data_IF_206433326593
#
_entry.id   IF_206433326593
#
_cell.length_a   1.000
_cell.length_b   1.000
_cell.length_c   1.000
_cell.angle_alpha   90.00
_cell.angle_beta   90.00
_cell.angle_gamma   90.00
#
_symmetry.space_group_name_H-M   'P 1'
#
loop_
_entity.id
_entity.type
_entity.pdbx_description
1 polymer ?
#
# COMPACT_ATOMS: atom_id res chain seq x y z
N UNK A 1 2.13 -10.44 -26.00
CA UNK A 1 1.51 -10.86 -24.67
C UNK A 1 0.82 -9.41 -23.76
N UNK A 2 -0.11 -9.70 -22.96
CA UNK A 2 -0.44 -9.00 -22.20
C UNK A 2 -0.11 -8.96 -21.05
N UNK A 3 0.70 -7.85 -20.42
CA UNK A 3 2.00 -7.60 -19.85
C UNK A 3 1.43 -7.47 -18.10
N UNK A 4 1.85 -8.63 -17.28
CA UNK A 4 1.66 -8.90 -16.30
C UNK A 4 2.26 -7.50 -15.50
N UNK A 5 1.08 -6.93 -14.65
CA UNK A 5 1.68 -5.90 -13.33
C UNK A 5 1.23 -6.67 -12.27
N UNK A 6 2.55 -6.76 -11.56
CA UNK A 6 2.61 -7.71 -10.57
C UNK A 6 2.72 -6.87 -8.82
N UNK A 7 2.23 -7.29 -8.44
CA UNK A 7 2.12 -6.56 -6.80
C UNK A 7 3.62 -7.10 -6.24
N UNK A 8 4.37 -6.21 -5.37
CA UNK A 8 5.88 -6.33 -4.99
C UNK A 8 5.43 -6.94 -3.26
N UNK A 9 6.09 -7.77 -2.89
CA UNK A 9 5.81 -8.25 -1.68
C UNK A 9 6.44 -7.28 -0.57
N UNK A 10 6.41 -7.14 0.45
CA UNK A 10 6.87 -6.18 1.67
C UNK A 10 6.93 -7.00 3.05
N UNK A 11 8.03 -6.21 3.65
CA UNK A 11 8.35 -7.03 4.88
C UNK A 11 7.47 -6.50 5.75
N UNK A 12 7.34 -4.99 5.95
CA UNK A 12 7.13 -4.20 6.51
C UNK A 12 6.17 -3.04 5.61
N UNK A 13 5.30 -2.66 6.65
CA UNK A 13 4.69 -1.64 5.78
C UNK A 13 4.59 0.09 6.73
N UNK A 14 4.51 1.41 6.53
CA UNK A 14 4.46 2.44 7.31
C UNK A 14 3.33 2.98 6.98
N UNK A 15 3.61 4.57 7.78
CA UNK A 15 2.58 5.60 7.39
C UNK A 15 2.87 6.46 6.46
N UNK A 16 2.02 7.15 6.21
CA UNK A 16 3.24 8.43 5.08
C UNK A 16 4.50 9.61 6.09
N UNK A 17 4.56 8.90 7.18
CA UNK A 17 5.95 9.70 7.59
C UNK A 17 6.95 9.02 7.69
N UNK A 18 7.00 7.38 7.23
CA UNK A 18 7.90 6.30 7.18
C UNK A 18 7.91 5.49 8.58
N UNK A 19 7.23 5.95 9.35
CA UNK A 19 6.87 5.55 10.58
C UNK A 19 6.74 3.98 10.37
N UNK A 20 7.42 2.40 10.97
CA UNK A 20 6.83 1.12 10.44
C UNK A 20 5.60 1.05 11.54
N UNK A 21 4.87 0.54 10.76
CA UNK A 21 3.59 0.27 11.57
C UNK A 21 3.21 -0.99 12.34
N UNK A 22 3.01 -1.62 13.36
CA UNK A 22 2.79 -2.87 13.80
C UNK A 22 1.44 -3.67 12.74
N UNK A 23 2.30 -4.82 12.95
CA UNK A 23 1.71 -6.02 11.81
C UNK A 23 0.57 -6.28 11.80
N UNK A 24 0.18 -5.96 13.16
CA UNK A 24 -1.90 -6.35 13.05
C UNK A 24 -2.58 -5.27 12.74
N UNK A 25 -2.01 -3.90 12.72
CA UNK A 25 -3.10 -2.98 11.95
C UNK A 25 -3.22 -3.68 10.39
N UNK A 26 -2.55 -3.82 9.93
CA UNK A 26 -2.83 -4.72 8.75
C UNK A 26 -4.18 -5.40 8.55
N UNK A 27 -4.45 -6.41 9.93
CA UNK A 27 -5.66 -7.30 10.03
C UNK A 27 -7.05 -6.18 10.29
N UNK A 28 -7.25 -4.81 10.49
CA UNK A 28 -8.29 -4.12 10.74
C UNK A 28 -8.54 -3.72 9.33
N UNK A 29 -7.89 -3.16 8.21
CA UNK A 29 -8.13 -3.13 6.82
C UNK A 29 -9.87 -3.71 6.56
N UNK A 30 -10.47 -2.88 5.59
CA UNK A 30 -11.46 -3.39 5.40
C UNK A 30 -11.98 -2.48 4.07
N UNK A 31 -13.15 -2.60 3.57
CA UNK A 31 -13.66 -1.73 2.23
C UNK A 31 -13.16 -0.19 2.78
N UNK A 32 -12.98 0.05 1.86
CA UNK A 32 -12.94 2.04 1.67
C UNK A 32 -11.45 2.49 2.57
N UNK A 33 -10.52 1.82 3.11
CA UNK A 33 -9.33 1.66 3.55
C UNK A 33 -8.49 2.00 2.26
N UNK A 34 -7.70 2.94 2.42
CA UNK A 34 -6.41 3.57 1.39
C UNK A 34 -5.08 2.56 1.37
N UNK A 35 -4.18 2.13 0.49
CA UNK A 35 -3.42 1.48 0.76
C UNK A 35 -2.28 1.91 -0.35
N UNK A 36 -1.11 1.98 -0.33
CA UNK A 36 -0.38 1.69 -1.56
C UNK A 36 0.59 0.48 -1.61
N UNK A 37 0.70 -0.05 -2.64
CA UNK A 37 0.94 -1.20 -3.46
C UNK A 37 2.52 -0.62 -4.36
N UNK A 38 2.99 -1.66 -4.18
CA UNK A 38 4.11 -1.18 -5.22
C UNK A 38 3.81 -2.38 -6.08
N UNK A 39 3.68 -1.76 -7.43
CA UNK A 39 3.96 -2.70 -8.67
C UNK A 39 4.89 -2.77 -9.42
N UNK A 40 5.01 -3.87 -9.81
CA UNK A 40 6.34 -4.11 -11.00
C UNK A 40 5.69 -4.36 -12.27
N UNK A 41 6.60 -3.32 -13.39
CA UNK A 41 6.33 -4.03 -14.74
C UNK A 41 7.65 -4.35 -15.45
N UNK A 42 7.79 -5.19 -16.10
CA UNK A 42 8.88 -5.58 -16.37
C UNK A 42 10.02 -4.98 -16.89
N UNK A 43 8.95 -4.17 -18.00
CA UNK A 43 9.78 -3.38 -18.96
C UNK A 43 9.71 -1.71 -18.44
N UNK A 44 8.89 -1.74 -17.24
CA UNK A 44 8.99 -0.40 -17.01
C UNK A 44 9.57 0.43 -15.73
N UNK A 45 9.76 -0.88 -15.21
CA UNK A 45 10.31 -1.02 -13.77
C UNK A 45 9.29 -0.51 -12.38
N UNK A 46 8.99 -0.20 -11.61
CA UNK A 46 8.34 -0.08 -10.41
C UNK A 46 7.65 1.35 -9.79
N UNK A 47 6.26 1.05 -9.79
CA UNK A 47 5.98 2.30 -8.92
C UNK A 47 4.54 1.72 -8.08
N UNK A 48 4.88 2.79 -6.82
CA UNK A 48 4.09 2.84 -6.13
C UNK A 48 2.93 3.61 -5.69
N UNK A 49 1.53 2.71 -5.93
CA UNK A 49 0.29 3.58 -6.34
C UNK A 49 -0.59 3.28 -5.03
N UNK A 50 -1.95 4.23 -5.27
CA UNK A 50 -2.59 4.04 -3.86
C UNK A 50 -3.80 3.40 -4.47
N UNK A 51 -4.22 2.85 -3.54
CA UNK A 51 -5.64 1.75 -3.91
C UNK A 51 -6.38 1.58 -2.96
N UNK A 52 -8.00 2.08 -3.07
CA UNK A 52 -9.28 2.16 -2.29
C UNK A 52 -9.72 1.10 -2.31
N UNK A 53 -9.78 0.33 -1.58
CA UNK A 53 -9.97 -1.14 -1.13
C UNK A 53 -11.61 -1.18 -1.47
N UNK A 54 -12.19 -2.11 -2.44
CA UNK A 54 -13.23 -2.25 -2.80
C UNK A 54 -14.40 -3.92 -2.50
N UNK A 55 -13.13 -5.08 -2.38
CA UNK A 55 -13.79 -5.98 -1.93
C UNK A 55 -12.28 -6.71 -0.57
N UNK A 56 -12.47 -7.95 -0.03
CA UNK A 56 -12.21 -8.62 0.38
C UNK A 56 -12.64 -9.55 0.84
N UNK A 57 -11.59 -11.10 0.45
CA UNK A 57 -12.25 -11.90 0.48
C UNK A 57 -10.84 -12.90 0.21
N UNK A 58 -10.97 -13.83 1.33
CA UNK A 58 -10.01 -15.00 1.50
C UNK A 58 -8.22 -14.81 1.31
N UNK A 59 -8.49 -13.40 2.03
CA UNK A 59 -7.18 -12.54 2.18
C UNK A 59 -6.69 -12.23 0.96
N UNK A 60 -7.66 -11.77 -0.16
CA UNK A 60 -7.16 -11.29 -1.32
C UNK A 60 -8.09 -9.90 -1.49
N UNK A 61 -7.31 -8.56 -1.42
CA UNK A 61 -7.75 -7.64 -1.61
C UNK A 61 -7.97 -6.75 -3.26
N UNK A 62 -9.11 -6.49 -3.46
CA UNK A 62 -9.42 -5.54 -4.38
C UNK A 62 -9.12 -4.46 -4.28
N UNK A 63 -8.25 -4.10 -4.99
CA UNK A 63 -8.44 -2.15 -4.52
C UNK A 63 -8.36 -1.37 -6.53
N UNK A 64 -9.49 -0.32 -6.27
CA UNK A 64 -9.56 0.70 -7.40
C UNK A 64 -8.28 1.38 -6.96
N UNK A 65 -7.07 2.00 -8.09
CA UNK A 65 -6.18 2.68 -8.91
C UNK A 65 -6.37 4.38 -8.48
N UNK A 66 -6.01 5.10 -7.38
CA UNK A 66 -6.47 6.41 -6.90
C UNK A 66 -5.26 7.40 -7.67
N UNK A 67 -5.61 8.37 -8.26
CA UNK A 67 -4.72 9.67 -8.47
C UNK A 67 -3.60 9.46 -7.50
N UNK A 68 -2.43 9.02 -8.20
CA UNK A 68 -0.70 9.28 -7.12
C UNK A 68 -0.13 10.44 -7.90
N UNK A 69 0.67 11.16 -6.83
CA UNK A 69 1.74 11.86 -7.80
C UNK A 69 2.80 10.95 -8.52
N UNK A 70 3.05 11.20 -10.00
CA UNK A 70 4.00 10.09 -10.65
C UNK A 70 4.79 10.76 -11.71
N UNK A 71 6.42 10.14 -11.13
CA UNK A 71 7.72 10.72 -12.15
C UNK A 71 7.22 9.88 -13.46
N UNK A 72 8.06 10.99 -14.24
CA UNK A 72 7.91 10.48 -15.55
C UNK A 72 8.36 9.27 -15.39
N UNK A 73 7.49 8.30 -16.69
CA UNK A 73 7.66 6.60 -17.18
C UNK A 73 6.88 6.02 -15.97
N UNK A 74 5.77 5.91 -15.54
CA UNK A 74 4.85 5.48 -14.46
C UNK A 74 4.89 3.71 -15.14
N UNK A 75 4.58 2.84 -14.50
CA UNK A 75 4.68 1.60 -14.72
C UNK A 75 2.90 1.14 -15.30
N UNK A 76 2.27 2.33 -15.78
CA UNK A 76 1.11 2.67 -16.76
C UNK A 76 -0.06 1.28 -16.25
N UNK A 77 -0.51 1.77 -14.88
CA UNK A 77 -2.09 1.33 -14.45
C UNK A 77 -2.66 2.97 -14.21
N UNK A 78 -3.64 3.15 -14.86
CA UNK A 78 -4.53 4.36 -14.76
C UNK A 78 -5.07 4.28 -13.51
N UNK A 79 -5.57 5.51 -13.19
CA UNK A 79 -6.37 5.70 -12.05
C UNK A 79 -7.97 4.99 -12.16
N UNK A 80 -8.51 4.45 -11.17
CA UNK A 80 -9.88 3.79 -11.63
C UNK A 80 -9.65 2.40 -11.92
N UNK A 81 -8.40 1.94 -12.36
CA UNK A 81 -8.76 0.31 -12.87
C UNK A 81 -8.27 -0.10 -11.67
N UNK A 82 -8.85 -1.60 -11.83
CA UNK A 82 -8.86 -2.58 -10.46
C UNK A 82 -7.80 -3.16 -10.64
N UNK A 83 -6.98 -3.66 -9.45
CA UNK A 83 -6.00 -4.93 -9.48
C UNK A 83 -6.30 -5.97 -8.27
N UNK A 84 -5.68 -6.88 -7.76
CA UNK A 84 -5.80 -7.91 -6.14
C UNK A 84 -4.35 -7.47 -6.24
N UNK A 85 -4.61 -7.69 -4.69
CA UNK A 85 -3.10 -7.58 -3.72
C UNK A 85 -3.25 -8.70 -2.39
N UNK A 86 -2.33 -8.75 -2.36
CA UNK A 86 -2.26 -9.47 -0.64
C UNK A 86 -2.39 -8.69 0.64
N UNK A 87 -2.09 -8.84 1.75
CA UNK A 87 -1.39 -7.76 2.96
C UNK A 87 -0.11 -7.89 2.83
N UNK A 88 0.93 -8.94 2.15
CA UNK A 88 1.62 -8.81 2.28
C UNK A 88 2.54 -7.82 1.54
N UNK A 89 1.57 -7.67 0.14
CA UNK A 89 1.99 -6.11 -1.22
C UNK A 89 2.00 -4.69 -0.26
N UNK A 90 1.24 -4.64 0.73
CA UNK A 90 1.00 -3.75 1.38
C UNK A 90 2.24 -2.54 1.69
N UNK A 91 2.69 -1.90 1.59
CA UNK A 91 4.43 -0.80 1.77
C UNK A 91 3.60 0.02 2.47
N UNK A 92 2.81 0.65 2.64
CA UNK A 92 1.92 1.83 3.18
C UNK A 92 0.80 1.69 3.50
N UNK A 93 0.64 2.18 4.84
CA UNK A 93 -1.23 2.97 5.29
C UNK A 93 -1.24 4.08 5.94
N UNK A 94 -1.83 5.42 4.80
CA UNK A 94 -1.75 6.58 5.34
C UNK A 94 -2.77 6.58 6.32
N UNK A 95 -2.22 6.86 7.81
CA UNK A 95 -3.23 6.60 8.87
C UNK A 95 -4.25 7.77 8.80
N UNK A 96 -3.84 9.37 8.63
CA UNK A 96 -4.81 10.20 8.31
C UNK A 96 -5.87 10.55 7.32
N UNK A 97 -5.68 8.90 6.60
CA UNK A 97 -6.48 9.11 4.93
C UNK A 97 -7.88 7.90 5.07
N UNK A 98 -7.52 7.40 6.27
CA UNK A 98 -8.16 6.23 6.56
C UNK A 98 -9.62 6.71 6.97
N UNK A 99 -10.50 5.62 6.91
CA UNK A 99 -11.96 6.10 7.17
C UNK A 99 -11.94 6.12 8.76
N UNK A 100 -13.11 6.54 9.70
CA UNK A 100 -12.81 6.74 11.07
C UNK A 100 -13.05 5.47 11.74
N UNK A 101 -13.65 4.38 11.17
CA UNK A 101 -13.56 3.67 11.71
C UNK A 101 -12.81 2.28 11.88
N UNK A 102 -11.59 2.59 10.76
CA UNK A 102 -10.11 2.00 10.64
C UNK A 102 -9.42 2.69 11.71
N UNK A 103 -9.33 4.12 12.05
CA UNK A 103 -9.02 4.60 13.28
C UNK A 103 -9.43 4.59 14.58
N UNK A 104 -10.51 4.37 14.77
CA UNK A 104 -10.57 3.90 16.09
C UNK A 104 -10.40 2.31 16.64
N UNK A 105 -10.54 1.55 15.03
CA UNK A 105 -10.39 0.12 15.77
C UNK A 105 -8.68 -0.05 15.82
N UNK A 106 -7.52 1.05 15.54
CA UNK A 106 -6.31 0.82 15.45
C UNK A 106 -5.45 1.44 16.65
N UNK A 107 -6.46 2.46 17.19
CA UNK A 107 -5.99 3.84 17.94
C UNK A 107 -5.40 2.67 19.42
N UNK A 108 -5.71 1.74 20.01
CA UNK A 108 -4.81 0.97 21.18
C UNK A 108 -3.22 0.74 20.21
N UNK A 109 -3.12 0.74 19.61
CA UNK A 109 -1.69 0.25 18.50
C UNK A 109 -0.99 1.30 18.32
N UNK A 110 -1.60 2.90 18.30
CA UNK A 110 -0.65 4.19 17.93
C UNK A 110 0.93 4.05 18.94
N UNK A 111 0.59 3.86 20.17
CA UNK A 111 2.14 4.12 21.10
C UNK A 111 3.01 3.02 20.12
N UNK A 112 2.15 1.80 19.43
CA UNK A 112 3.35 0.64 18.85
C UNK A 112 4.36 1.22 17.61
N UNK A 113 3.88 2.50 17.02
CA UNK A 113 4.18 3.03 16.11
C UNK A 113 5.81 3.09 15.95
N UNK A 114 6.83 2.56 15.31
CA UNK A 114 8.11 2.95 15.59
C UNK A 114 8.76 4.00 14.50
N UNK A 115 9.11 4.96 15.16
CA UNK A 115 10.00 6.04 14.26
C UNK A 115 11.47 5.75 14.21
N UNK A 116 12.00 4.94 13.00
CA UNK A 116 13.21 4.88 12.97
C UNK A 116 13.89 5.53 12.21
N UNK A 117 13.21 7.11 11.97
CA UNK A 117 14.17 8.49 11.24
C UNK A 117 14.45 8.13 9.79
N UNK A 118 13.11 7.30 9.23
CA UNK A 118 13.25 7.56 7.97
C UNK A 118 12.29 8.94 7.45
N UNK A 119 13.23 9.64 6.36
CA UNK A 119 12.82 11.05 6.51
C UNK A 119 12.14 10.95 4.37
N UNK A 120 12.11 9.88 4.10
CA UNK A 120 11.72 9.75 2.79
C UNK A 120 11.06 8.53 2.17
N UNK A 121 9.21 9.06 2.10
CA UNK A 121 8.54 7.78 1.10
C UNK A 121 9.56 6.89 0.16
N UNK A 122 10.01 5.94 0.43
CA UNK A 122 10.69 5.24 -0.80
C UNK A 122 10.78 3.75 -0.63
N UNK A 123 10.23 3.03 -1.37
CA UNK A 123 10.34 1.50 -1.20
C UNK A 123 11.59 1.05 -0.60
N UNK A 124 11.17 0.21 0.48
CA UNK A 124 12.94 -0.15 0.94
C UNK A 124 13.29 -1.21 0.24
N UNK A 125 14.63 -1.15 -0.39
CA UNK A 125 14.73 -2.02 -1.40
C UNK A 125 15.14 -2.90 -1.22
N UNK A 126 14.04 -4.48 -1.67
CA UNK A 126 14.28 -5.71 -2.01
C UNK A 126 15.56 -5.94 -2.33
N UNK A 127 16.48 -6.97 -1.90
CA UNK A 127 17.89 -6.71 -2.13
C UNK A 127 17.84 -7.43 -3.85
N UNK A 128 18.41 -6.91 -4.65
CA UNK A 128 18.91 -7.47 -6.31
C UNK A 128 19.60 -8.50 -5.76
#
# INVERSE_FOLDING_TARGET
MPRTLEPVPMDEATDWSGHILPRQMVKYLSIDCIVRVVIRNTDKGAEAIYFKITKIKDGTFWGIAQDTYRLWDSVGLPSGNQMTFRKEDINEIPLDWQPMRFQKSVAHLQGQIKNHGYALTGVRSATL
#
